data_IF_183653997007
#
_entry.id   IF_183653997007
#
_cell.length_a   1.000
_cell.length_b   1.000
_cell.length_c   1.000
_cell.angle_alpha   90.00
_cell.angle_beta   90.00
_cell.angle_gamma   90.00
#
_symmetry.space_group_name_H-M   'P 1'
#
loop_
_entity.id
_entity.type
_entity.pdbx_description
1 polymer ?
#
# COMPACT_ATOMS: atom_id res chain seq x y z
N UNK A 1 10.06 -3.14 -5.74
CA UNK A 1 8.66 -2.88 -5.90
C UNK A 1 8.00 -2.44 -4.52
N UNK A 2 8.61 -1.23 -3.45
CA UNK A 2 8.32 -0.86 -2.77
C UNK A 2 6.87 0.16 -2.78
N UNK A 3 5.81 -0.15 -2.53
CA UNK A 3 4.97 -0.66 -1.03
C UNK A 3 4.76 -2.42 -1.59
N UNK A 4 4.58 -2.57 -2.86
CA UNK A 4 3.65 -3.94 -2.96
C UNK A 4 4.56 -5.20 -2.89
N UNK A 5 5.95 -4.93 -2.64
CA UNK A 5 6.88 -6.15 -2.43
C UNK A 5 7.94 -4.92 -1.78
N UNK A 6 8.47 -5.64 -0.25
CA UNK A 6 9.84 -5.04 0.30
C UNK A 6 10.95 -6.29 0.44
N UNK A 7 12.08 -5.39 0.64
CA UNK A 7 12.92 -6.47 0.93
C UNK A 7 12.73 -7.51 1.81
N UNK A 8 13.00 -9.07 1.80
CA UNK A 8 13.22 -9.84 2.58
C UNK A 8 11.46 -10.46 2.65
N UNK A 9 11.05 -9.97 1.88
CA UNK A 9 9.79 -10.82 1.36
C UNK A 9 10.14 -11.88 0.52
N UNK A 10 9.27 -12.84 1.12
CA UNK A 10 9.45 -14.15 0.26
C UNK A 10 8.37 -14.53 -1.00
N UNK A 11 8.84 -14.40 -2.37
CA UNK A 11 7.77 -14.44 -3.33
C UNK A 11 7.66 -15.87 -3.65
N UNK A 12 6.35 -16.36 -3.98
CA UNK A 12 6.04 -17.36 -4.88
C UNK A 12 5.97 -16.91 -6.62
N UNK A 13 6.78 -17.69 -6.96
CA UNK A 13 6.90 -17.34 -8.92
C UNK A 13 6.60 -18.68 -9.34
N UNK A 14 5.41 -17.99 -10.31
CA UNK A 14 4.36 -19.44 -11.16
C UNK A 14 5.68 -18.85 -12.17
N UNK A 15 6.21 -19.93 -12.45
CA UNK A 15 6.55 -20.34 -14.45
C UNK A 15 5.14 -19.78 -15.52
N UNK A 16 5.73 -19.49 -16.24
CA UNK A 16 4.52 -19.15 -16.95
C UNK A 16 4.06 -20.10 -18.03
N UNK A 17 4.83 -21.07 -18.32
CA UNK A 17 4.76 -22.48 -19.01
C UNK A 17 3.63 -22.21 -20.12
N UNK A 18 3.96 -21.21 -21.26
CA UNK A 18 2.71 -21.10 -22.17
C UNK A 18 1.66 -20.05 -21.90
N UNK A 19 1.51 -19.67 -20.81
CA UNK A 19 0.69 -18.67 -20.45
C UNK A 19 1.44 -17.46 -21.12
N UNK A 20 -0.10 -16.58 -21.43
CA UNK A 20 0.29 -15.11 -21.84
C UNK A 20 0.57 -14.07 -20.79
N UNK A 21 2.00 -13.24 -20.98
CA UNK A 21 2.35 -12.90 -19.77
C UNK A 21 1.41 -11.42 -20.49
N UNK A 22 1.02 -10.66 -19.38
CA UNK A 22 -0.25 -9.55 -19.16
C UNK A 22 0.25 -8.11 -18.80
N UNK A 23 -0.07 -7.05 -19.17
CA UNK A 23 0.30 -5.87 -18.59
C UNK A 23 -0.54 -5.92 -17.13
N UNK A 24 0.19 -5.29 -16.31
CA UNK A 24 0.04 -5.52 -15.03
C UNK A 24 0.15 -6.89 -13.85
N UNK A 25 1.33 -7.52 -14.62
CA UNK A 25 1.60 -8.41 -14.05
C UNK A 25 2.67 -8.25 -13.31
N UNK A 26 3.16 -9.00 -12.30
CA UNK A 26 4.66 -8.36 -11.65
C UNK A 26 5.61 -10.09 -12.09
N UNK A 27 6.50 -10.02 -12.34
CA UNK A 27 7.35 -11.37 -12.87
C UNK A 27 9.08 -10.90 -12.52
N UNK A 28 9.06 -11.87 -12.28
CA UNK A 28 10.89 -12.14 -12.12
C UNK A 28 11.54 -12.41 -12.81
N UNK A 29 12.56 -11.24 -13.21
CA UNK A 29 13.55 -11.67 -14.44
C UNK A 29 15.10 -11.52 -14.23
N UNK A 30 15.81 -12.03 -15.24
CA UNK A 30 17.08 -11.66 -15.24
C UNK A 30 17.52 -10.40 -15.80
N UNK A 31 17.89 -9.05 -14.58
CA UNK A 31 18.45 -7.95 -15.31
C UNK A 31 19.50 -7.99 -16.29
N UNK A 32 19.45 -7.57 -17.62
CA UNK A 32 20.35 -7.61 -18.52
C UNK A 32 21.54 -6.48 -18.60
N UNK A 33 21.49 -6.19 -17.25
CA UNK A 33 23.11 -4.90 -17.06
C UNK A 33 23.67 -6.02 -16.46
N UNK A 34 23.42 -7.11 -15.55
CA UNK A 34 24.05 -7.88 -14.38
C UNK A 34 23.78 -9.21 -13.87
N UNK A 35 22.93 -9.54 -14.98
CA UNK A 35 22.07 -10.95 -14.66
C UNK A 35 21.21 -10.92 -12.99
N UNK A 36 21.44 -10.00 -12.36
CA UNK A 36 20.51 -10.52 -11.40
C UNK A 36 19.00 -10.32 -11.53
N UNK A 37 18.35 -10.82 -10.10
CA UNK A 37 17.02 -11.26 -9.91
C UNK A 37 16.49 -10.36 -9.89
N UNK A 38 15.34 -9.41 -10.61
CA UNK A 38 14.80 -7.87 -10.29
C UNK A 38 13.04 -8.34 -10.63
N UNK A 39 12.16 -8.27 -9.67
CA UNK A 39 11.23 -8.30 -9.80
C UNK A 39 10.41 -6.99 -10.34
N UNK A 40 9.49 -7.02 -11.13
CA UNK A 40 8.82 -5.57 -11.10
C UNK A 40 7.78 -5.82 -12.03
N UNK A 41 6.52 -4.75 -12.61
CA UNK A 41 5.38 -4.68 -12.89
C UNK A 41 5.58 -4.84 -14.49
N UNK A 42 4.77 -5.42 -15.21
CA UNK A 42 4.83 -5.55 -16.93
C UNK A 42 3.91 -3.58 -17.12
N UNK A 43 4.17 -3.34 -17.76
CA UNK A 43 3.87 -2.07 -18.30
C UNK A 43 2.97 -2.30 -19.95
N UNK A 44 3.98 -2.95 -20.46
CA UNK A 44 3.71 -3.05 -22.44
C UNK A 44 3.98 -4.66 -22.90
N UNK A 45 3.47 -5.15 -23.73
CA UNK A 45 4.19 -6.05 -23.99
C UNK A 45 3.97 -6.35 -25.49
N UNK A 46 5.12 -6.58 -26.00
CA UNK A 46 5.62 -6.16 -27.72
C UNK A 46 5.92 -7.63 -28.51
N UNK A 47 6.35 -7.52 -29.52
CA UNK A 47 6.99 -8.24 -30.27
C UNK A 47 8.28 -8.79 -29.83
N UNK A 48 9.25 -7.75 -29.58
CA UNK A 48 10.68 -7.42 -29.20
C UNK A 48 10.57 -8.09 -27.65
N UNK A 49 9.51 -8.01 -26.56
CA UNK A 49 9.35 -8.70 -25.58
C UNK A 49 9.02 -7.50 -24.64
N UNK A 50 9.00 -7.39 -23.51
CA UNK A 50 8.36 -6.87 -22.26
C UNK A 50 8.62 -5.69 -21.42
N UNK A 51 7.95 -4.80 -20.96
CA UNK A 51 8.49 -3.29 -21.02
C UNK A 51 8.40 -3.41 -19.22
N UNK A 52 8.96 -3.83 -18.32
CA UNK A 52 8.72 -3.62 -16.91
C UNK A 52 9.10 -1.81 -16.22
N UNK A 53 8.29 -1.78 -15.23
CA UNK A 53 8.13 -0.65 -14.15
C UNK A 53 8.35 -1.00 -12.90
N UNK A 54 9.58 -0.57 -12.19
CA UNK A 54 8.96 -0.90 -10.65
C UNK A 54 8.16 0.12 -10.18
N UNK A 55 7.01 -0.48 -8.74
CA UNK A 55 6.08 -0.04 -8.59
C UNK A 55 6.28 1.70 -7.34
N UNK A 56 7.77 1.51 -7.44
CA UNK A 56 8.39 2.68 -6.84
C UNK A 56 8.88 3.50 -7.88
N UNK A 57 9.10 3.21 -8.71
CA UNK A 57 10.20 3.79 -9.71
C UNK A 57 9.03 4.95 -10.81
N UNK A 58 9.25 5.99 -10.99
CA UNK A 58 8.49 7.12 -12.00
C UNK A 58 8.76 6.38 -13.26
N UNK A 59 9.69 6.32 -13.88
CA UNK A 59 10.10 6.00 -15.65
C UNK A 59 10.01 4.55 -15.66
N UNK A 60 9.64 3.81 -16.64
CA UNK A 60 9.88 2.92 -17.18
C UNK A 60 11.20 2.15 -17.50
N UNK A 61 11.57 0.86 -16.90
CA UNK A 61 13.53 0.57 -17.33
C UNK A 61 13.46 0.38 -19.02
N UNK A 62 14.67 1.08 -18.85
CA UNK A 62 15.26 1.27 -19.98
C UNK A 62 15.84 0.28 -20.95
N UNK A 63 15.28 -1.03 -20.67
CA UNK A 63 15.77 -2.20 -21.35
C UNK A 63 14.21 -2.57 -21.48
N UNK A 64 14.30 -3.74 -22.90
CA UNK A 64 13.06 -4.46 -23.10
C UNK A 64 13.51 -5.51 -22.68
N UNK A 65 12.74 -7.24 -21.78
CA UNK A 65 12.51 -8.24 -21.25
C UNK A 65 12.20 -9.38 -22.06
N UNK A 66 13.18 -10.01 -22.82
CA UNK A 66 12.56 -11.27 -23.59
C UNK A 66 12.39 -12.25 -23.04
N UNK A 67 11.12 -13.54 -23.32
CA UNK A 67 10.89 -13.75 -22.70
C UNK A 67 11.32 -15.32 -21.65
N UNK A 68 12.61 -15.39 -22.54
CA UNK A 68 13.77 -16.63 -22.01
C UNK A 68 14.44 -16.01 -20.85
N UNK A 69 14.56 -14.36 -20.55
CA UNK A 69 14.82 -14.06 -19.43
C UNK A 69 14.00 -14.09 -18.15
N UNK A 70 12.46 -14.06 -18.55
CA UNK A 70 11.53 -14.42 -17.14
C UNK A 70 11.38 -15.86 -16.69
N UNK A 71 11.83 -15.55 -15.27
CA UNK A 71 11.20 -17.10 -14.49
C UNK A 71 9.93 -16.70 -14.09
N UNK A 72 8.70 -15.97 -14.12
CA UNK A 72 7.92 -16.50 -13.82
C UNK A 72 7.06 -15.15 -13.44
N UNK A 73 5.59 -15.23 -12.75
CA UNK A 73 4.89 -14.02 -12.53
C UNK A 73 4.99 -14.51 -11.32
N UNK A 74 5.11 -13.34 -10.30
CA UNK A 74 4.75 -13.32 -8.51
C UNK A 74 3.25 -13.44 -8.30
N UNK A 75 2.98 -14.38 -7.89
CA UNK A 75 1.69 -14.75 -7.72
C UNK A 75 1.08 -14.17 -5.87
N UNK A 76 2.32 -14.75 -5.06
CA UNK A 76 2.01 -14.42 -3.95
C UNK A 76 3.54 -13.68 -2.82
N UNK A 77 3.40 -12.85 -2.00
CA UNK A 77 4.32 -12.56 -1.34
C UNK A 77 4.34 -12.65 0.44
N UNK A 78 5.20 -12.83 1.22
CA UNK A 78 4.99 -13.53 2.78
C UNK A 78 6.33 -12.59 3.26
N UNK A 79 5.29 -12.24 4.15
CA UNK A 79 6.34 -11.63 5.43
C UNK A 79 6.14 -11.95 6.76
N UNK A 80 7.03 -12.46 7.43
CA UNK A 80 6.54 -13.48 8.47
C UNK A 80 5.41 -14.18 8.60
N UNK A 81 4.17 -13.89 8.93
CA UNK A 81 3.21 -14.59 8.64
C UNK A 81 2.17 -14.29 7.89
N UNK A 82 2.14 -13.20 7.13
CA UNK A 82 1.32 -12.24 6.45
C UNK A 82 1.79 -12.91 5.44
N UNK A 83 0.51 -13.49 4.55
CA UNK A 83 0.51 -13.73 2.81
C UNK A 83 -0.15 -12.79 1.98
N UNK A 84 0.36 -12.22 1.05
CA UNK A 84 -0.78 -11.25 0.39
C UNK A 84 -0.29 -12.27 -1.19
N UNK A 85 -1.67 -12.00 -1.96
CA UNK A 85 -2.01 -12.10 -3.12
C UNK A 85 -1.41 -10.87 -3.69
N UNK A 86 -0.56 -11.35 -4.89
CA UNK A 86 0.07 -10.21 -6.01
C UNK A 86 -0.96 -10.18 -8.04
N UNK A 87 -1.87 -9.55 -7.32
CA UNK A 87 -2.92 -9.31 -8.49
C UNK A 87 -2.24 -9.03 -9.75
N UNK A 88 -2.21 -9.88 -10.82
CA UNK A 88 -1.47 -9.34 -12.54
C UNK A 88 -2.53 -8.53 -13.35
N UNK A 89 -2.76 -8.85 -14.46
CA UNK A 89 -3.37 -8.37 -15.45
C UNK A 89 -4.16 -6.72 -15.39
N UNK A 90 -5.48 -7.04 -15.36
CA UNK A 90 -5.98 -5.35 -14.96
C UNK A 90 -6.29 -5.18 -13.67
N UNK A 91 -5.99 -5.84 -12.45
CA UNK A 91 -6.41 -5.88 -11.49
C UNK A 91 -4.98 -5.55 -10.75
N UNK A 92 -3.88 -5.64 -11.41
CA UNK A 92 -2.06 -5.25 -11.03
C UNK A 92 -2.59 -3.62 -11.25
N UNK A 93 -2.65 -3.56 -12.56
CA UNK A 93 -3.01 -2.03 -13.26
C UNK A 93 -3.70 -1.37 -12.16
N UNK A 94 -4.84 -1.65 -11.96
CA UNK A 94 -5.70 -1.22 -10.69
C UNK A 94 -4.54 -0.94 -9.20
N UNK A 95 -4.34 -1.96 -8.76
CA UNK A 95 -3.70 -2.42 -7.71
C UNK A 95 -2.50 -0.69 -7.15
N UNK A 96 -1.60 -0.90 -8.49
CA UNK A 96 -0.39 -0.29 -8.69
C UNK A 96 -0.91 1.17 -9.14
N UNK A 97 -1.83 1.52 -9.46
CA UNK A 97 -2.41 2.91 -10.06
C UNK A 97 -2.81 3.35 -8.44
N UNK A 98 -4.24 2.63 -7.63
CA UNK A 98 -4.45 3.13 -6.64
C UNK A 98 -3.17 3.56 -5.46
N UNK A 99 -2.21 2.42 -5.50
CA UNK A 99 -0.92 3.18 -4.38
C UNK A 99 0.09 3.94 -5.02
N UNK A 100 -0.10 4.66 -6.23
CA UNK A 100 0.86 5.56 -6.99
C UNK A 100 -0.13 7.01 -6.13
N UNK A 101 -1.48 6.55 -6.65
CA UNK A 101 -2.12 8.11 -6.08
C UNK A 101 -2.04 7.85 -4.91
N UNK A 102 -2.80 7.21 -4.05
CA UNK A 102 -2.45 7.20 -2.08
C UNK A 102 -1.29 8.04 -1.66
N UNK A 103 0.18 7.25 -2.73
CA UNK A 103 1.61 8.14 -2.07
C UNK A 103 1.73 9.69 -2.76
N UNK A 104 1.27 9.97 -4.06
CA UNK A 104 1.03 11.34 -4.31
C UNK A 104 0.21 12.35 -3.61
N UNK A 105 -1.08 11.48 -3.22
CA UNK A 105 -1.90 12.07 -2.12
C UNK A 105 -1.27 12.36 -0.90
N UNK A 106 -0.04 11.52 -0.35
CA UNK A 106 0.39 11.63 0.67
C UNK A 106 1.53 12.46 0.76
N UNK A 107 2.51 12.51 -0.19
CA UNK A 107 3.42 13.65 -0.67
C UNK A 107 2.87 14.97 -1.23
N UNK A 108 1.63 14.95 -1.47
CA UNK A 108 1.10 16.00 -2.51
C UNK A 108 -0.35 16.45 -1.73
N UNK A 109 -0.39 17.10 -1.38
CA UNK A 109 -1.89 18.31 -0.65
C UNK A 109 -2.94 18.24 -2.13
N UNK A 110 -3.42 16.99 -1.92
CA UNK A 110 -4.45 16.48 -3.05
C UNK A 110 -5.61 17.56 -2.63
N UNK A 111 -5.96 18.89 -2.73
CA UNK A 111 -6.69 19.63 -2.60
C UNK A 111 -8.30 19.35 -3.66
N UNK A 112 -8.12 18.40 -4.69
CA UNK A 112 -8.73 17.96 -5.55
C UNK A 112 -9.66 16.65 -4.97
N UNK A 113 -9.09 15.78 -4.44
CA UNK A 113 -9.63 14.80 -3.73
C UNK A 113 -9.71 14.73 -2.15
N UNK A 114 -9.74 15.94 -1.80
CA UNK A 114 -9.97 16.05 -0.51
C UNK A 114 -11.29 16.49 -0.15
N UNK A 115 -12.03 17.49 -1.16
CA UNK A 115 -13.30 17.59 -0.47
C UNK A 115 -14.29 15.73 -0.96
N UNK A 116 -13.91 15.40 -1.56
CA UNK A 116 -14.46 13.70 -1.53
C UNK A 116 -13.99 13.23 -0.55
N UNK A 117 -12.72 13.19 -0.42
CA UNK A 117 -12.16 12.36 0.62
C UNK A 117 -13.12 12.30 2.11
N UNK A 118 -12.82 14.12 2.38
CA UNK A 118 -12.98 14.58 3.67
C UNK A 118 -15.15 14.42 3.87
N UNK A 119 -15.65 14.17 2.87
CA UNK A 119 -16.76 14.24 2.80
C UNK A 119 -17.44 12.65 2.83
N UNK A 120 -16.83 11.57 2.15
CA UNK A 120 -16.60 10.70 2.36
C UNK A 120 -16.31 9.77 4.14
N UNK A 121 -15.24 10.55 4.61
CA UNK A 121 -14.44 10.30 5.80
C UNK A 121 -15.74 10.66 6.63
N UNK A 122 -16.71 11.62 6.71
CA UNK A 122 -17.48 12.59 7.42
C UNK A 122 -18.94 11.79 7.26
N UNK A 123 -18.91 10.47 6.59
CA UNK A 123 -20.28 9.87 5.96
C UNK A 123 -20.57 8.86 6.76
N UNK A 124 -19.65 8.03 7.35
CA UNK A 124 -19.19 7.27 8.22
C UNK A 124 -19.56 5.83 7.56
N UNK A 125 -20.19 5.55 6.20
CA UNK A 125 -20.14 4.36 5.28
C UNK A 125 -19.35 3.47 5.78
N UNK A 126 -17.74 3.98 5.59
CA UNK A 126 -17.03 2.38 5.77
C UNK A 126 -16.64 2.69 7.21
N UNK A 127 -17.29 3.43 8.22
CA UNK A 127 -17.00 2.71 9.37
C UNK A 127 -18.04 1.54 10.09
N UNK A 128 -19.31 1.48 9.18
CA UNK A 128 -20.49 0.41 9.13
C UNK A 128 -19.92 -1.09 8.45
N UNK A 129 -18.98 -0.55 7.09
CA UNK A 129 -18.92 -2.06 6.30
C UNK A 129 -17.33 -2.33 7.16
N UNK A 130 -16.80 -1.81 8.48
CA UNK A 130 -15.59 -2.63 9.27
C UNK A 130 -16.22 -4.06 9.53
N UNK A 131 -15.77 -5.28 9.31
CA UNK A 131 -16.07 -6.49 9.93
C UNK A 131 -15.54 -6.27 11.35
N UNK A 132 -16.42 -6.68 12.60
CA UNK A 132 -16.63 -6.33 13.89
C UNK A 132 -15.29 -6.97 14.83
N UNK A 133 -14.62 -7.40 14.06
CA UNK A 133 -12.93 -7.82 14.55
C UNK A 133 -11.69 -6.92 14.49
N UNK A 134 -12.24 -5.63 13.81
CA UNK A 134 -10.56 -4.34 13.90
C UNK A 134 -11.53 -3.28 14.64
N UNK A 135 -11.67 -3.04 15.87
CA UNK A 135 -12.23 -1.98 16.57
C UNK A 135 -10.57 -1.18 16.75
N UNK A 136 -11.21 -0.05 17.00
CA UNK A 136 -9.89 0.91 16.98
C UNK A 136 -9.93 1.17 18.64
N UNK A 137 -8.68 1.14 19.16
CA UNK A 137 -8.51 1.39 20.66
C UNK A 137 -7.89 2.71 20.75
N UNK A 138 -8.02 3.49 21.19
CA UNK A 138 -7.11 4.43 22.16
C UNK A 138 -6.31 4.29 23.44
N UNK A 139 -4.83 3.76 23.10
CA UNK A 139 -3.80 3.48 24.44
C UNK A 139 -3.19 4.96 24.72
N UNK A 140 -3.22 5.21 26.26
CA UNK A 140 -2.40 5.84 26.93
C UNK A 140 -0.91 5.76 27.01
N UNK A 141 -0.15 6.60 26.73
CA UNK A 141 1.65 6.30 27.19
C UNK A 141 1.46 7.60 28.23
N UNK A 142 2.45 7.71 29.50
CA UNK A 142 3.06 8.38 30.32
C UNK A 142 4.19 8.24 29.79
N UNK A 143 4.79 9.64 29.56
CA UNK A 143 6.21 9.64 29.05
C UNK A 143 6.52 11.04 29.63
N UNK A 144 8.00 11.34 30.34
CA UNK A 144 8.66 12.22 31.39
C UNK A 144 8.17 13.90 30.47
N UNK A 145 7.39 13.86 29.08
CA UNK A 145 7.60 15.52 28.43
C UNK A 145 5.58 15.46 28.21
N UNK A 146 5.05 14.45 28.69
CA UNK A 146 3.81 14.45 28.93
C UNK A 146 2.99 13.15 28.64
N UNK A 147 1.42 13.29 28.69
CA UNK A 147 0.61 12.07 28.48
C UNK A 147 0.46 12.05 27.12
N UNK A 148 0.57 10.94 26.29
CA UNK A 148 0.45 10.78 24.84
C UNK A 148 -0.64 9.77 24.51
N UNK A 149 -1.58 10.56 23.64
CA UNK A 149 -2.61 9.45 22.90
C UNK A 149 -2.34 9.00 21.81
N UNK A 150 -2.42 7.65 21.30
CA UNK A 150 -2.19 6.91 20.36
C UNK A 150 -3.39 6.24 20.21
N UNK A 151 -3.95 5.88 18.67
CA UNK A 151 -4.62 5.57 17.93
C UNK A 151 -4.51 3.76 17.43
N UNK A 152 -5.10 2.84 17.81
CA UNK A 152 -4.38 1.79 17.27
C UNK A 152 -5.82 1.14 17.15
N UNK A 153 -5.63 0.41 15.17
CA UNK A 153 -6.39 -0.73 15.16
C UNK A 153 -5.63 -1.70 14.64
N UNK A 154 -5.76 -2.71 15.47
CA UNK A 154 -5.05 -3.94 15.73
C UNK A 154 -3.81 -3.69 16.17
N UNK A 155 -2.75 -4.37 15.67
CA UNK A 155 -0.98 -3.95 15.99
C UNK A 155 -0.96 -2.31 15.22
N UNK A 156 -1.38 -1.57 14.51
CA UNK A 156 -1.17 -0.64 14.05
C UNK A 156 -0.98 0.62 14.61
N UNK A 157 -0.21 1.84 15.18
CA UNK A 157 -0.92 3.24 15.66
C UNK A 157 -1.14 4.02 14.21
N UNK A 158 -2.14 4.47 13.70
CA UNK A 158 -3.23 4.92 12.65
C UNK A 158 -3.32 6.19 12.77
N UNK A 159 -2.98 6.66 14.54
CA UNK A 159 -3.32 7.84 14.75
C UNK A 159 -2.58 8.35 15.86
N UNK A 160 -2.74 9.71 16.21
CA UNK A 160 -1.88 10.31 17.64
C UNK A 160 -2.71 11.98 18.18
N UNK A 161 -3.09 11.88 19.12
CA UNK A 161 -3.35 12.87 19.97
C UNK A 161 -2.27 13.93 19.78
N UNK A 162 -2.74 15.14 18.79
CA UNK A 162 -1.95 16.50 19.59
C UNK A 162 -2.30 17.78 19.90
N UNK A 163 -1.68 17.55 21.64
CA UNK A 163 -2.40 18.34 22.21
C UNK A 163 -1.94 19.66 22.34
N UNK A 164 -1.37 20.29 21.44
CA UNK A 164 -1.18 21.78 21.02
C UNK A 164 -2.64 21.72 19.87
N UNK A 165 -2.91 20.95 19.12
CA UNK A 165 -3.94 21.64 18.11
C UNK A 165 -5.56 21.05 18.97
N UNK A 166 -5.47 20.27 20.19
CA UNK A 166 -6.62 19.70 20.44
C UNK A 166 -7.36 19.06 19.47
N UNK A 167 -6.44 18.30 18.45
CA UNK A 167 -7.31 16.91 17.59
C UNK A 167 -6.26 15.57 17.38
N UNK A 168 -6.70 15.16 16.58
CA UNK A 168 -6.61 13.51 16.50
C UNK A 168 -6.07 13.90 15.20
N UNK A 169 -4.40 13.44 15.15
CA UNK A 169 -3.66 13.36 13.96
C UNK A 169 -3.39 11.88 13.45
N UNK A 170 -4.98 11.87 12.34
CA UNK A 170 -5.40 10.27 11.50
C UNK A 170 -4.60 10.02 10.61
N UNK A 171 -3.84 9.28 10.32
CA UNK A 171 -2.66 9.13 8.97
C UNK A 171 -3.92 8.23 8.46
N UNK A 172 -3.57 8.80 6.71
CA UNK A 172 -4.81 8.31 5.70
C UNK A 172 -4.00 7.31 5.23
N UNK A 173 -5.54 6.19 4.55
CA UNK A 173 -6.72 6.01 4.34
C UNK A 173 -7.70 5.70 6.02
N UNK A 174 -6.73 5.54 6.78
CA UNK A 174 -7.62 5.54 8.59
C UNK A 174 -9.15 6.40 8.79
N UNK A 175 -8.84 7.40 8.64
CA UNK A 175 -9.84 8.36 8.69
C UNK A 175 -11.00 7.99 8.28
N UNK A 176 -11.40 6.99 7.17
CA UNK A 176 -12.32 6.54 6.67
C UNK A 176 -13.36 5.45 7.37
N UNK A 177 -12.57 4.98 8.29
CA UNK A 177 -12.54 3.98 9.39
C UNK A 177 -12.76 3.92 10.76
N UNK A 178 -12.48 5.26 11.40
CA UNK A 178 -12.63 5.96 12.09
C UNK A 178 -13.85 6.66 12.35
N UNK A 179 -14.02 6.76 13.38
CA UNK A 179 -15.74 8.07 14.09
C UNK A 179 -15.17 8.77 14.66
N UNK A 180 -14.07 10.19 14.24
CA UNK A 180 -13.67 10.59 15.20
C UNK A 180 -14.15 11.23 16.47
N UNK A 181 -15.40 11.53 15.98
CA UNK A 181 -16.55 12.15 17.11
C UNK A 181 -16.41 10.90 18.16
N UNK A 182 -16.46 10.05 18.13
CA UNK A 182 -16.59 8.42 19.34
C UNK A 182 -15.31 8.90 19.66
N UNK A 183 -14.18 9.09 19.53
CA UNK A 183 -12.58 9.46 20.17
C UNK A 183 -12.88 10.51 21.32
N UNK A 184 -12.11 10.21 22.44
CA UNK A 184 -11.73 11.10 23.47
C UNK A 184 -11.56 12.42 22.97
N UNK A 185 -11.97 13.38 22.77
CA UNK A 185 -11.26 14.98 23.00
C UNK A 185 -11.37 15.65 24.17
N UNK A 186 -11.44 14.61 25.14
CA UNK A 186 -10.60 16.05 25.97
C UNK A 186 -9.64 14.25 26.90
N UNK A 187 -9.00 14.66 27.59
CA UNK A 187 -8.08 14.07 28.63
C UNK A 187 -9.43 14.20 29.70
N UNK A 188 -9.65 13.42 30.28
CA UNK A 188 -10.35 13.36 31.89
C UNK A 188 -8.96 14.33 32.33
N UNK A 189 -9.25 15.49 33.40
CA UNK A 189 -8.76 15.58 34.21
C UNK A 189 -8.87 14.24 35.13
N UNK A 190 -7.54 14.02 35.62
CA UNK A 190 -7.20 13.41 36.74
C UNK A 190 -8.36 13.44 37.65
#
# INVERSE_FOLDING_TARGET
MNPTLRAGDRLEVNPYEGRKIRPGDVIVFLSPENGSKISHRVVSTGPDGVRTRGDKNSQIDPWVIRTDQILGQVICAERGNIRRWIFGGWMGIMSATAVRTLRRVDSSMSSLLYPAYDWLSRSGIFGRLLPGQRKTRVVSFNRPAGRELQLHMGEWVIGKWMPHRRQWQIRRPFRLFVDEASLPDNLPDS
#
